data_IF_802637878257
#
_entry.id   IF_802637878257
#
_cell.length_a   1.000
_cell.length_b   1.000
_cell.length_c   1.000
_cell.angle_alpha   90.00
_cell.angle_beta   90.00
_cell.angle_gamma   90.00
#
_symmetry.space_group_name_H-M   'P 1'
#
loop_
_entity.id
_entity.type
_entity.pdbx_description
1 polymer ?
#
# COMPACT_ATOMS: atom_id res chain seq x y z
N UNK A 1 -14.70 -15.41 -4.06
CA UNK A 1 -13.70 -14.67 -5.09
C UNK A 1 -12.41 -15.44 -4.93
N UNK A 2 -11.72 -15.58 -6.40
CA UNK A 2 -10.28 -16.15 -6.73
C UNK A 2 -8.73 -15.52 -6.32
N UNK A 3 -7.71 -16.69 -5.52
CA UNK A 3 -6.75 -16.27 -5.51
C UNK A 3 -6.18 -15.69 -7.04
N UNK A 4 -5.23 -13.47 -6.64
CA UNK A 4 -4.91 -13.34 -7.97
C UNK A 4 -3.35 -14.32 -8.32
N UNK A 5 -3.38 -14.13 -9.48
CA UNK A 5 -1.94 -14.33 -10.31
C UNK A 5 -0.59 -13.07 -9.74
N UNK A 6 0.12 -13.36 -8.38
CA UNK A 6 1.29 -12.15 -8.50
C UNK A 6 2.03 -12.92 -8.04
N UNK A 7 3.61 -12.32 -8.78
CA UNK A 7 4.80 -12.90 -8.70
C UNK A 7 5.54 -11.72 -8.21
N UNK A 8 6.75 -12.18 -8.36
CA UNK A 8 7.68 -10.76 -7.31
C UNK A 8 8.52 -11.26 -8.39
N UNK A 9 9.73 -10.84 -9.66
CA UNK A 9 10.95 -10.72 -10.15
C UNK A 9 12.11 -10.92 -9.14
N UNK A 10 12.78 -11.85 -9.57
CA UNK A 10 14.42 -12.34 -9.50
C UNK A 10 15.23 -11.60 -8.85
N UNK A 11 14.93 -9.96 -9.99
CA UNK A 11 15.64 -8.90 -9.67
C UNK A 11 15.35 -7.96 -8.23
N UNK A 12 14.17 -8.32 -7.95
CA UNK A 12 13.65 -7.69 -6.34
C UNK A 12 13.71 -8.38 -5.47
N UNK A 13 13.94 -9.84 -5.41
CA UNK A 13 13.78 -10.88 -4.57
C UNK A 13 16.03 -11.08 -4.32
N UNK A 14 16.32 -10.54 -5.69
CA UNK A 14 17.97 -10.85 -5.13
C UNK A 14 18.12 -9.67 -4.70
N UNK A 15 17.99 -8.53 -4.87
CA UNK A 15 18.26 -7.19 -3.98
C UNK A 15 17.56 -7.25 -2.36
N UNK A 16 16.52 -7.46 -2.31
CA UNK A 16 16.01 -7.66 -1.13
C UNK A 16 15.05 -8.79 -0.64
N UNK A 17 16.02 -9.71 -0.31
CA UNK A 17 15.26 -11.33 0.19
C UNK A 17 13.96 -11.47 0.78
N UNK A 18 14.04 -10.33 1.76
CA UNK A 18 12.41 -10.16 2.65
C UNK A 18 11.32 -9.35 1.58
N UNK A 19 11.67 -9.44 0.76
CA UNK A 19 10.45 -8.64 -0.25
C UNK A 19 9.33 -9.20 -0.37
N UNK A 20 7.96 -8.89 0.00
CA UNK A 20 6.95 -9.75 0.15
C UNK A 20 6.07 -8.85 -0.22
N UNK A 21 5.05 -9.65 -1.01
CA UNK A 21 3.59 -8.86 -1.09
C UNK A 21 2.60 -9.58 -0.30
N UNK A 22 1.61 -8.74 1.02
CA UNK A 22 0.71 -9.32 1.92
C UNK A 22 -0.33 -8.81 0.28
N UNK A 23 -1.16 -9.59 0.12
CA UNK A 23 -2.49 -9.34 -0.39
C UNK A 23 -3.76 -9.50 0.04
N UNK A 24 -5.30 -8.80 0.04
CA UNK A 24 -6.49 -8.91 0.00
C UNK A 24 -7.18 -8.67 -1.29
N UNK A 25 -8.32 -10.15 -1.46
CA UNK A 25 -9.31 -9.19 -2.46
C UNK A 25 -10.66 -9.92 -1.88
N UNK A 26 -11.32 -8.46 -1.98
CA UNK A 26 -12.65 -8.37 -1.57
C UNK A 26 -13.46 -7.82 -2.09
N UNK A 27 -15.09 -7.87 -1.96
CA UNK A 27 -16.21 -6.85 -2.55
C UNK A 27 -16.75 -5.69 -1.29
N UNK A 28 -16.76 -3.95 -2.05
CA UNK A 28 -17.24 -3.78 -0.81
C UNK A 28 -17.93 -2.43 -1.88
N UNK A 29 -18.77 -1.49 -0.93
CA UNK A 29 -19.36 -0.63 -1.98
C UNK A 29 -18.26 1.04 -0.94
N UNK A 30 -17.42 1.26 -1.81
CA UNK A 30 -17.12 2.71 -1.60
C UNK A 30 -17.86 3.79 -1.10
N UNK A 31 -18.11 4.00 0.36
CA UNK A 31 -18.72 5.33 0.69
C UNK A 31 -18.00 6.64 1.32
N UNK A 32 -18.48 7.68 0.47
CA UNK A 32 -17.88 8.59 0.95
C UNK A 32 -18.18 9.37 1.85
N UNK A 33 -16.66 10.20 2.64
CA UNK A 33 -16.97 10.81 3.88
C UNK A 33 -17.72 9.60 5.03
N UNK A 34 -17.35 8.69 5.23
CA UNK A 34 -17.78 7.25 6.17
C UNK A 34 -17.05 7.67 7.72
N UNK A 35 -17.96 8.15 7.76
CA UNK A 35 -17.96 8.49 9.54
C UNK A 35 -17.49 7.50 10.39
N UNK A 36 -17.42 6.22 10.27
CA UNK A 36 -16.36 5.09 11.11
C UNK A 36 -15.09 5.04 10.82
N UNK A 37 -14.98 5.38 10.05
CA UNK A 37 -13.53 5.22 9.54
C UNK A 37 -12.76 6.49 10.27
N UNK A 38 -13.28 7.40 10.06
CA UNK A 38 -13.10 8.77 10.46
C UNK A 38 -12.82 9.12 12.23
N UNK A 39 -14.13 8.45 12.68
CA UNK A 39 -14.00 8.23 14.29
C UNK A 39 -12.41 7.10 14.53
N UNK A 40 -12.21 5.99 14.29
CA UNK A 40 -11.04 5.57 14.37
C UNK A 40 -10.33 5.80 13.99
N UNK A 41 -9.96 7.03 13.35
CA UNK A 41 -8.83 7.24 12.69
C UNK A 41 -8.49 8.88 14.15
N UNK A 42 -9.83 9.53 14.06
CA UNK A 42 -9.42 10.41 15.45
C UNK A 42 -9.10 10.21 16.58
N UNK A 43 -9.83 8.79 16.94
CA UNK A 43 -8.82 8.03 17.73
C UNK A 43 -7.43 7.39 18.30
N UNK A 44 -7.31 7.32 16.99
CA UNK A 44 -5.67 6.94 17.02
C UNK A 44 -4.47 7.68 16.77
N UNK A 45 -4.88 9.18 15.84
CA UNK A 45 -4.11 10.08 15.44
C UNK A 45 -3.66 10.47 16.49
N UNK A 46 -3.86 11.04 17.72
CA UNK A 46 -3.71 11.46 19.21
C UNK A 46 -2.36 10.76 19.14
N UNK A 47 -2.55 9.07 19.49
CA UNK A 47 -2.22 8.53 20.28
C UNK A 47 -0.51 7.84 18.75
N UNK A 48 -0.46 8.19 17.82
CA UNK A 48 0.32 7.77 16.75
C UNK A 48 1.37 9.33 16.74
N UNK A 49 0.42 10.43 16.88
CA UNK A 49 1.00 11.58 17.56
C UNK A 49 2.08 11.84 18.22
N UNK A 50 1.67 11.62 19.58
CA UNK A 50 2.50 11.47 20.96
C UNK A 50 3.89 10.36 20.42
N UNK A 51 3.49 9.05 19.61
CA UNK A 51 4.53 8.53 19.37
C UNK A 51 5.35 8.95 18.66
N UNK A 52 4.98 9.49 17.53
CA UNK A 52 5.82 10.39 16.01
C UNK A 52 7.20 11.60 17.23
N UNK A 53 6.44 12.07 18.52
CA UNK A 53 7.09 13.31 18.79
C UNK A 53 8.75 12.62 19.84
N UNK A 54 9.00 11.05 19.79
CA UNK A 54 9.65 10.80 20.56
C UNK A 54 9.98 9.33 19.71
N UNK A 55 10.14 9.44 18.86
CA UNK A 55 10.62 8.24 17.61
C UNK A 55 11.35 8.73 16.34
N UNK A 56 12.07 8.67 16.18
CA UNK A 56 12.18 8.90 14.44
C UNK A 56 11.23 8.43 13.31
N UNK A 57 11.15 8.72 12.25
CA UNK A 57 10.36 8.46 11.21
C UNK A 57 11.04 6.93 10.66
N UNK A 58 12.67 6.65 10.56
CA UNK A 58 13.37 5.74 10.11
C UNK A 58 13.23 4.83 10.95
N UNK A 59 12.59 5.16 12.61
CA UNK A 59 12.72 3.92 13.29
C UNK A 59 11.20 3.75 13.43
N UNK A 60 10.26 4.50 12.80
CA UNK A 60 8.83 3.59 13.57
C UNK A 60 8.79 2.57 12.64
N UNK A 61 7.47 1.24 13.06
CA UNK A 61 7.51 0.41 12.27
C UNK A 61 7.58 -0.07 10.52
N UNK A 62 8.48 -0.60 9.99
CA UNK A 62 8.39 -1.05 8.47
C UNK A 62 8.69 0.49 7.63
N UNK A 63 8.75 1.24 8.05
CA UNK A 63 9.16 2.63 7.47
C UNK A 63 10.75 2.34 7.17
N UNK A 64 11.71 1.86 8.12
CA UNK A 64 13.08 1.60 7.93
C UNK A 64 13.39 0.77 7.00
N UNK A 65 12.25 -0.20 6.88
CA UNK A 65 12.70 -2.14 6.12
C UNK A 65 12.47 -0.83 4.56
N UNK A 66 11.05 -0.31 4.69
CA UNK A 66 10.61 0.25 2.96
C UNK A 66 11.75 1.15 2.85
N UNK A 67 12.36 1.84 3.29
CA UNK A 67 13.50 3.11 3.00
C UNK A 67 14.79 1.80 2.70
N UNK A 68 14.72 1.07 3.11
CA UNK A 68 16.20 -0.37 2.49
C UNK A 68 15.64 -0.67 1.25
N UNK A 69 14.36 -1.16 1.42
CA UNK A 69 13.93 -1.76 0.52
C UNK A 69 14.10 -0.52 -1.26
N UNK A 70 13.50 0.38 -0.73
CA UNK A 70 13.78 1.55 -2.07
C UNK A 70 15.54 1.39 -2.63
N UNK A 71 15.89 1.62 -1.29
CA UNK A 71 18.16 2.08 -1.39
C UNK A 71 18.29 0.70 -2.90
N UNK A 72 17.64 -0.41 -2.47
CA UNK A 72 18.10 -1.92 -2.68
C UNK A 72 17.87 -1.74 -4.03
N UNK A 73 16.38 -1.43 -4.24
CA UNK A 73 16.32 -1.26 -5.29
C UNK A 73 17.01 -0.25 -6.70
N UNK A 74 17.16 0.85 -6.16
CA UNK A 74 18.39 1.82 -6.33
C UNK A 74 17.39 3.37 -6.35
N UNK A 75 16.37 3.17 -5.85
CA UNK A 75 15.46 4.61 -5.85
C UNK A 75 15.93 5.09 -4.56
N UNK A 76 16.46 6.47 -4.56
CA UNK A 76 16.74 7.27 -3.39
C UNK A 76 15.43 7.36 -2.42
N UNK A 77 15.44 7.33 -1.23
CA UNK A 77 14.37 6.87 -0.28
C UNK A 77 14.13 8.31 0.28
N UNK A 78 15.46 9.31 0.73
CA UNK A 78 15.17 10.83 0.91
C UNK A 78 14.37 11.69 -0.17
N UNK A 79 14.54 11.30 -1.31
CA UNK A 79 13.86 11.88 -2.55
C UNK A 79 12.47 11.34 -2.79
N UNK A 80 12.23 10.07 -2.74
CA UNK A 80 11.14 9.06 -2.78
C UNK A 80 10.38 8.26 -1.91
N UNK A 81 9.75 8.76 -1.33
CA UNK A 81 9.23 8.08 -0.12
C UNK A 81 7.98 7.22 0.00
N UNK A 82 7.54 6.36 0.37
CA UNK A 82 6.38 5.27 0.64
C UNK A 82 5.08 5.97 1.26
N UNK A 83 4.43 5.80 0.77
CA UNK A 83 2.66 6.20 0.81
C UNK A 83 2.56 6.22 3.09
N UNK A 84 3.09 5.42 3.46
CA UNK A 84 3.08 5.58 4.82
C UNK A 84 3.91 6.37 5.54
N UNK A 85 4.95 6.44 5.24
CA UNK A 85 6.09 7.81 5.36
C UNK A 85 5.25 9.02 5.15
N UNK A 86 4.72 9.18 3.81
CA UNK A 86 3.95 10.31 3.89
C UNK A 86 3.23 10.63 4.25
N UNK A 87 2.13 9.62 5.09
CA UNK A 87 0.91 10.07 5.88
C UNK A 87 1.83 10.14 7.43
N UNK A 88 2.55 9.63 7.75
CA UNK A 88 3.06 10.17 8.91
C UNK A 88 3.66 11.10 9.12
N UNK A 89 4.04 11.68 8.32
CA UNK A 89 4.70 12.85 8.11
C UNK A 89 3.99 14.18 8.37
N UNK A 90 2.87 13.76 7.36
CA UNK A 90 1.17 14.55 7.29
C UNK A 90 0.77 14.86 9.09
N UNK A 91 0.96 13.37 9.92
CA UNK A 91 0.25 13.58 11.23
C UNK A 91 1.42 14.25 12.49
N UNK A 92 2.63 13.69 12.10
CA UNK A 92 3.89 14.79 12.82
C UNK A 92 3.59 16.24 12.36
N UNK A 93 3.38 16.71 11.15
CA UNK A 93 3.49 18.20 10.69
C UNK A 93 1.85 19.08 11.57
N UNK A 94 0.85 17.69 11.80
CA UNK A 94 -0.55 18.68 12.20
C UNK A 94 -1.36 19.17 10.76
N UNK A 95 -0.56 18.19 9.63
CA UNK A 95 -1.94 18.14 8.57
C UNK A 95 -2.77 17.60 8.52
N UNK A 96 -4.06 17.87 8.10
CA UNK A 96 -5.39 16.72 8.11
C UNK A 96 -5.07 15.76 6.69
N UNK A 97 -5.67 14.65 7.51
CA UNK A 97 -5.45 13.40 6.33
C UNK A 97 -6.36 13.72 5.26
N UNK A 98 -6.28 12.85 3.99
CA UNK A 98 -7.36 13.10 2.95
C UNK A 98 -8.01 12.34 3.56
N UNK A 99 -10.09 12.60 3.14
CA UNK A 99 -10.96 12.27 3.28
C UNK A 99 -11.29 11.70 1.41
N UNK A 100 -11.35 10.31 1.69
CA UNK A 100 -11.47 9.91 -0.30
C UNK A 100 -12.70 9.24 -0.01
N UNK A 101 -12.83 8.16 0.42
CA UNK A 101 -13.96 6.84 0.57
C UNK A 101 -13.66 5.99 1.58
N UNK A 102 -14.42 5.25 2.07
CA UNK A 102 -14.05 4.26 2.90
C UNK A 102 -12.89 3.31 2.86
N UNK A 103 -13.04 2.47 1.44
CA UNK A 103 -11.85 1.97 0.70
C UNK A 103 -10.39 2.35 1.19
N UNK A 104 -10.41 3.83 0.83
CA UNK A 104 -9.28 4.66 0.40
C UNK A 104 -8.61 4.83 2.02
N UNK A 105 -9.96 5.38 3.15
CA UNK A 105 -9.51 6.35 4.18
C UNK A 105 -9.12 4.28 5.06
N UNK A 106 -9.62 3.53 5.38
CA UNK A 106 -9.02 2.20 5.40
C UNK A 106 -7.73 1.91 5.18
N UNK A 107 -7.32 1.59 4.01
CA UNK A 107 -6.46 1.77 3.33
C UNK A 107 -5.74 2.66 4.22
N UNK A 108 -5.60 4.02 4.40
CA UNK A 108 -4.82 4.85 4.45
C UNK A 108 -4.61 4.78 6.64
N UNK A 109 -5.77 4.08 7.24
CA UNK A 109 -5.92 3.48 8.69
C UNK A 109 -4.90 2.37 9.13
N UNK A 110 -4.63 1.32 8.10
CA UNK A 110 -3.92 0.20 8.30
C UNK A 110 -2.41 0.32 8.03
N UNK A 111 -2.47 1.81 7.41
CA UNK A 111 -0.84 1.96 6.79
C UNK A 111 -0.39 2.94 8.29
N UNK A 112 -1.19 3.64 8.61
CA UNK A 112 -0.71 4.63 9.87
C UNK A 112 -0.65 3.20 10.96
N UNK A 113 -1.62 2.21 10.95
CA UNK A 113 -1.66 1.87 11.96
C UNK A 113 -0.34 1.16 12.25
N UNK A 114 -0.24 0.12 10.79
CA UNK A 114 1.50 -0.77 10.56
C UNK A 114 2.29 -0.44 10.16
N UNK A 115 2.25 1.23 9.49
CA UNK A 115 3.52 1.83 8.80
C UNK A 115 3.99 1.35 7.05
N UNK A 116 2.93 -0.20 7.08
CA UNK A 116 3.54 -0.48 5.63
C UNK A 116 2.34 0.18 4.61
N UNK A 117 3.35 0.42 3.72
CA UNK A 117 2.27 0.75 2.29
C UNK A 117 1.75 -0.08 1.82
N UNK A 118 0.51 0.65 2.21
CA UNK A 118 -1.07 -0.46 1.35
C UNK A 118 -1.60 0.33 0.11
N UNK A 119 -1.42 -0.50 -1.47
CA UNK A 119 -2.46 0.71 -2.70
C UNK A 119 -3.53 -0.68 -2.47
N UNK A 120 -4.53 0.34 -3.08
CA UNK A 120 -6.03 -0.67 -3.06
C UNK A 120 -6.49 -0.24 -4.59
N UNK A 121 -6.62 -1.48 -5.12
CA UNK A 121 -6.96 -0.95 -6.90
C UNK A 121 -8.29 -1.74 -6.94
N UNK A 122 -9.01 -1.12 -7.97
CA UNK A 122 -10.03 -1.36 -8.92
C UNK A 122 -9.90 -3.08 -9.18
N UNK A 123 -10.00 -4.33 -9.00
CA UNK A 123 -9.93 -5.03 -10.01
C UNK A 123 -10.15 -5.58 -10.78
N UNK A 124 -11.76 -4.59 -12.06
CA UNK A 124 -11.82 -4.35 -13.27
C UNK A 124 -11.27 -3.90 -14.20
N UNK A 125 -10.07 -3.25 -13.73
CA UNK A 125 -9.21 -2.54 -14.45
C UNK A 125 -7.76 -3.15 -14.62
N UNK A 126 -7.53 -3.94 -13.90
CA UNK A 126 -6.67 -5.03 -14.10
C UNK A 126 -6.46 -5.83 -14.63
N UNK A 127 -5.09 -6.39 -15.68
CA UNK A 127 -4.89 -7.32 -16.52
C UNK A 127 -4.48 -8.53 -16.49
N UNK A 128 -4.66 -9.50 -16.36
CA UNK A 128 -3.40 -10.87 -16.36
C UNK A 128 -2.96 -11.17 -15.13
N UNK A 129 -1.76 -10.60 -15.22
CA UNK A 129 -0.80 -11.63 -14.29
C UNK A 129 -0.40 -10.62 -13.70
N UNK A 130 -0.09 -10.27 -12.49
CA UNK A 130 0.23 -8.97 -10.94
C UNK A 130 1.94 -9.31 -11.19
N UNK A 131 2.76 -8.12 -11.37
CA UNK A 131 4.22 -8.82 -11.36
C UNK A 131 5.42 -7.21 -10.50
N UNK A 132 5.26 -7.69 -9.24
CA UNK A 132 6.23 -6.81 -8.88
C UNK A 132 7.90 -6.33 -9.65
N UNK A 133 8.10 -5.88 -9.94
CA UNK A 133 9.18 -5.18 -10.61
C UNK A 133 9.85 -4.28 -10.26
N UNK A 134 10.95 -3.54 -10.77
CA UNK A 134 11.62 -2.20 -10.41
C UNK A 134 11.02 -1.65 -12.06
N UNK A 135 10.69 -0.57 -11.77
CA UNK A 135 10.74 0.12 -12.95
C UNK A 135 11.67 0.71 -14.26
N UNK A 136 11.42 0.48 -15.38
CA UNK A 136 12.45 0.82 -16.30
C UNK A 136 12.87 2.48 -16.76
N UNK A 137 14.29 2.41 -17.38
CA UNK A 137 14.32 3.80 -17.61
C UNK A 137 13.04 4.26 -18.44
N UNK A 138 12.97 5.69 -17.96
CA UNK A 138 12.09 6.75 -18.23
C UNK A 138 10.67 6.11 -18.41
N UNK A 139 10.31 4.76 -17.61
CA UNK A 139 8.81 4.57 -17.29
C UNK A 139 8.21 5.21 -16.08
N UNK A 140 6.86 6.01 -16.77
CA UNK A 140 6.20 6.72 -15.79
C UNK A 140 4.63 6.00 -16.29
N UNK A 141 4.09 6.51 -15.06
CA UNK A 141 2.28 6.77 -15.46
C UNK A 141 1.87 7.66 -15.11
N UNK A 142 0.06 8.07 -15.13
CA UNK A 142 -0.61 9.35 -14.47
C UNK A 142 -0.76 8.69 -12.62
N UNK A 143 -0.48 9.39 -12.13
CA UNK A 143 -0.63 9.41 -10.56
C UNK A 143 -1.94 9.78 -9.83
N UNK A 144 -2.34 9.01 -8.65
CA UNK A 144 -3.38 10.07 -7.97
C UNK A 144 -3.26 10.85 -7.46
N UNK A 145 -3.29 12.39 -8.21
CA UNK A 145 -2.92 13.77 -7.72
C UNK A 145 -1.73 14.20 -7.88
N UNK A 146 -1.36 13.25 -9.04
CA UNK A 146 -0.17 14.04 -9.55
C UNK A 146 0.17 13.46 -11.41
N UNK A 147 0.27 14.54 -12.16
CA UNK A 147 0.87 14.74 -13.50
C UNK A 147 1.49 13.11 -14.23
N UNK A 148 2.41 12.85 -13.38
CA UNK A 148 2.93 11.60 -13.78
C UNK A 148 3.97 11.40 -12.52
N UNK A 149 4.13 9.70 -12.14
CA UNK A 149 5.24 9.61 -11.44
C UNK A 149 6.39 8.75 -11.65
N UNK A 150 7.53 9.31 -12.04
CA UNK A 150 8.68 8.49 -12.31
C UNK A 150 8.94 7.22 -11.67
N UNK A 151 9.22 6.75 -12.55
CA UNK A 151 9.25 4.43 -11.95
C UNK A 151 10.46 4.38 -12.33
N UNK A 152 11.18 4.79 -12.85
CA UNK A 152 12.78 4.22 -13.02
C UNK A 152 13.54 3.61 -11.47
N UNK A 153 14.01 2.49 -11.30
CA UNK A 153 14.31 1.96 -10.43
C UNK A 153 13.58 1.46 -9.05
N UNK A 154 12.18 2.36 -9.13
CA UNK A 154 11.33 1.68 -8.50
C UNK A 154 10.51 0.64 -7.93
N UNK A 155 10.14 -0.20 -6.64
CA UNK A 155 9.38 -1.05 -6.91
C UNK A 155 8.13 -1.13 -7.39
N UNK A 156 7.76 -1.84 -7.92
CA UNK A 156 6.38 -1.21 -8.67
C UNK A 156 5.65 -2.21 -8.80
N UNK A 157 4.03 -2.82 -9.12
CA UNK A 157 3.07 -3.67 -9.72
C UNK A 157 2.75 -2.68 -10.79
N UNK A 158 3.43 -4.04 -11.74
CA UNK A 158 2.55 -4.35 -13.25
C UNK A 158 1.86 -5.26 -13.67
N UNK A 159 0.49 -5.00 -14.51
CA UNK A 159 -0.26 -5.74 -14.88
C UNK A 159 0.03 -5.87 -16.76
N UNK A 160 -0.74 -6.78 -17.38
CA UNK A 160 -0.21 -7.18 -18.67
C UNK A 160 -0.70 -5.79 -19.52
N UNK A 161 -1.24 -4.88 -19.20
CA UNK A 161 -1.30 -3.21 -19.66
C UNK A 161 -0.32 -2.50 -19.26
N UNK A 162 0.60 -2.93 -18.32
CA UNK A 162 1.58 -2.17 -17.63
C UNK A 162 1.76 -1.64 -15.91
N UNK A 163 2.62 -0.93 -15.85
CA UNK A 163 2.68 -0.42 -14.57
C UNK A 163 1.42 0.17 -13.77
N UNK A 164 0.71 -0.18 -13.05
CA UNK A 164 -0.27 -0.13 -12.01
C UNK A 164 -0.32 0.40 -10.45
N UNK A 165 0.95 0.62 -9.75
CA UNK A 165 1.17 0.83 -8.65
C UNK A 165 2.45 0.31 -8.02
N UNK A 166 2.45 1.89 -7.01
CA UNK A 166 3.59 1.14 -6.03
C UNK A 166 3.68 1.37 -4.94
N UNK A 167 4.22 1.37 -3.96
CA UNK A 167 4.41 1.79 -2.79
C UNK A 167 4.49 3.43 -2.34
N UNK A 168 4.80 4.46 -3.41
CA UNK A 168 4.76 5.42 -3.34
C UNK A 168 3.18 6.06 -3.88
N UNK A 169 3.05 5.54 -4.87
CA UNK A 169 1.91 6.24 -5.49
C UNK A 169 0.85 5.78 -6.55
N UNK A 170 -0.52 4.67 -6.78
CA UNK A 170 -1.02 4.24 -7.36
C UNK A 170 -0.82 4.89 -8.92
N UNK A 171 -1.56 4.04 -10.25
CA UNK A 171 -1.54 4.50 -10.98
C UNK A 171 -3.12 5.47 -10.96
N UNK A 172 -3.75 5.84 -11.68
CA UNK A 172 -5.35 6.51 -11.92
C UNK A 172 -5.64 5.65 -12.77
N UNK A 173 -5.15 4.35 -13.68
CA UNK A 173 -5.53 3.56 -14.40
C UNK A 173 -6.59 2.67 -13.62
N UNK A 174 -6.44 2.04 -12.25
CA UNK A 174 -6.74 0.92 -11.58
C UNK A 174 -7.43 1.85 -9.93
N UNK A 175 -7.52 2.87 -10.28
CA UNK A 175 -7.98 3.34 -8.77
C UNK A 175 -9.37 3.48 -8.33
N UNK A 176 -9.84 3.23 -7.33
CA UNK A 176 -10.74 3.12 -6.55
C UNK A 176 -12.02 3.98 -6.25
N UNK A 177 -13.06 4.06 -7.07
CA UNK A 177 -14.00 4.85 -7.14
C UNK A 177 -15.03 4.80 -6.24
N UNK A 178 -16.32 5.20 -5.87
CA UNK A 178 -17.63 4.84 -5.59
C UNK A 178 -18.05 4.07 -6.69
N UNK A 179 -18.07 3.97 -7.40
CA UNK A 179 -18.29 2.60 -8.64
C UNK A 179 -17.71 1.33 -8.31
N UNK A 180 -16.45 1.55 -7.86
CA UNK A 180 -15.54 -0.23 -8.21
C UNK A 180 -16.26 -0.36 -6.64
N UNK A 181 -16.06 -2.28 -7.32
CA UNK A 181 -17.15 -3.38 -6.52
C UNK A 181 -16.36 -4.09 -6.23
N UNK A 182 -14.94 -4.67 -6.94
CA UNK A 182 -14.02 -5.84 -6.45
C UNK A 182 -12.67 -5.25 -6.52
N UNK A 183 -12.28 -5.33 -5.40
CA UNK A 183 -10.79 -4.91 -4.77
C UNK A 183 -9.97 -6.02 -4.88
N UNK A 184 -8.59 -5.60 -4.59
CA UNK A 184 -7.62 -6.02 -4.95
C UNK A 184 -6.80 -4.93 -3.58
N UNK A 185 -6.53 -5.55 -2.30
CA UNK A 185 -5.52 -4.82 -1.29
C UNK A 185 -4.13 -5.26 -1.18
N UNK A 186 -2.67 -4.50 -1.77
CA UNK A 186 -1.42 -4.98 -1.91
C UNK A 186 -0.75 -4.55 -0.73
N UNK A 187 -0.04 -5.11 0.28
CA UNK A 187 0.72 -4.43 1.54
C UNK A 187 1.70 -4.63 0.91
N UNK A 188 2.80 -3.67 0.87
CA UNK A 188 4.20 -4.04 0.06
C UNK A 188 5.12 -4.07 1.43
N UNK A 189 6.07 -5.34 1.09
CA UNK A 189 6.77 -5.18 2.78
C UNK A 189 8.11 -6.05 1.99
N UNK A 190 8.93 -5.06 2.98
CA UNK A 190 10.49 -5.44 2.95
C UNK A 190 10.65 -5.91 4.24
N UNK A 191 9.55 -6.32 5.16
CA UNK A 191 10.25 -7.02 6.18
C UNK A 191 9.64 -8.25 6.68
N UNK A 192 9.73 -8.98 7.49
CA UNK A 192 9.69 -10.71 8.07
C UNK A 192 7.96 -10.66 7.58
N UNK A 193 8.04 -12.38 7.53
CA UNK A 193 6.66 -12.95 7.18
C UNK A 193 5.83 -12.83 8.01
N UNK A 194 6.45 -12.72 9.56
CA UNK A 194 5.73 -12.63 10.89
C UNK A 194 4.49 -11.92 10.61
N UNK A 195 5.69 -10.39 10.10
CA UNK A 195 5.14 -8.81 10.53
C UNK A 195 3.84 -8.91 9.05
N UNK A 196 4.23 -9.14 8.19
CA UNK A 196 3.30 -9.51 7.00
C UNK A 196 1.66 -10.19 7.30
N UNK A 197 2.23 -11.29 8.30
CA UNK A 197 0.81 -11.52 8.55
C UNK A 197 -0.24 -11.47 9.65
N UNK A 198 0.51 -10.49 10.45
CA UNK A 198 -0.02 -9.69 11.20
C UNK A 198 -0.84 -8.17 11.17
N UNK A 199 -0.16 -7.65 10.36
CA UNK A 199 -0.45 -6.59 9.29
C UNK A 199 -1.82 -7.11 8.43
N UNK A 200 -2.11 -8.40 7.66
CA UNK A 200 -2.94 -8.97 7.04
C UNK A 200 -4.15 -9.49 8.01
N UNK A 201 -3.62 -9.68 9.39
CA UNK A 201 -4.76 -9.93 9.82
C UNK A 201 -5.60 -8.87 10.56
N UNK A 202 -4.88 -7.78 10.98
CA UNK A 202 -5.37 -6.22 11.29
C UNK A 202 -6.23 -5.45 9.88
N UNK A 203 -5.64 -5.42 8.24
CA UNK A 203 -6.05 -5.42 7.09
C UNK A 203 -7.64 -6.09 7.00
N UNK A 204 -7.34 -7.28 7.09
CA UNK A 204 -9.04 -7.91 6.71
C UNK A 204 -10.15 -7.72 8.31
N UNK A 205 -9.21 -7.55 9.11
CA UNK A 205 -10.36 -6.93 10.70
C UNK A 205 -10.69 -5.84 10.13
N UNK A 206 -10.23 -4.81 9.62
CA UNK A 206 -10.22 -3.28 9.60
C UNK A 206 -11.56 -2.90 7.87
N UNK A 207 -10.64 -4.02 6.84
CA UNK A 207 -11.76 -3.97 5.79
C UNK A 207 -12.96 -4.34 6.49
N UNK A 208 -13.45 -5.17 6.73
CA UNK A 208 -14.59 -5.61 7.20
C UNK A 208 -15.56 -5.01 7.72
N UNK A 209 -14.70 -4.52 8.99
CA UNK A 209 -15.65 -3.43 10.03
C UNK A 209 -15.76 -2.51 9.38
N UNK A 210 -15.04 -1.64 8.96
CA UNK A 210 -15.18 0.24 8.40
C UNK A 210 -15.09 0.45 6.84
N UNK A 211 -15.23 -1.08 6.04
CA UNK A 211 -15.14 -0.85 4.64
C UNK A 211 -16.41 -1.59 4.37
N UNK A 212 -17.00 -2.33 5.08
CA UNK A 212 -17.81 -3.19 4.75
C UNK A 212 -17.42 -4.15 3.93
N UNK A 213 -16.06 -5.01 3.55
CA UNK A 213 -15.88 -5.61 3.21
C UNK A 213 -16.15 -7.25 3.47
N UNK A 214 -16.58 -7.97 2.31
CA UNK A 214 -17.01 -9.10 2.64
C UNK A 214 -16.60 -9.81 1.36
N UNK A 215 -16.86 -11.25 1.57
CA UNK A 215 -15.95 -12.68 0.60
C UNK A 215 -13.89 -12.51 1.13
N UNK A 216 -13.59 -11.64 1.97
CA UNK A 216 -12.35 -11.65 2.06
C UNK A 216 -11.45 -12.86 1.76
N UNK A 217 -10.69 -12.98 0.78
CA UNK A 217 -9.31 -13.74 0.47
C UNK A 217 -7.96 -13.38 1.09
N UNK A 218 -7.16 -13.70 1.68
CA UNK A 218 -5.86 -12.60 2.12
C UNK A 218 -4.69 -13.90 1.35
N UNK A 219 -3.26 -13.52 1.28
CA UNK A 219 -2.22 -14.76 0.99
C UNK A 219 -1.14 -13.37 1.32
N UNK A 220 0.10 -14.17 1.21
CA UNK A 220 1.40 -13.74 0.79
C UNK A 220 2.00 -14.44 -0.07
N UNK A 221 2.78 -13.56 -1.02
CA UNK A 221 3.39 -13.79 -2.29
C UNK A 221 5.40 -13.86 -1.69
N UNK A 222 5.75 -13.98 -1.87
CA UNK A 222 7.37 -13.89 -1.47
C UNK A 222 7.94 -15.12 -2.07
N UNK A 223 9.42 -15.19 -2.18
CA UNK A 223 10.24 -15.98 -2.87
C UNK A 223 9.87 -17.58 -2.39
N UNK A 224 9.45 -18.50 -3.53
CA UNK A 224 9.59 -19.97 -2.59
C UNK A 224 11.38 -20.50 -3.07
N UNK A 225 11.06 -21.57 -1.63
CA UNK A 225 12.54 -21.82 -0.81
C UNK A 225 12.75 -23.12 -1.93
#
# INVERSE_FOLDING_TARGET
MCRPDIRIEDDILSRCPECRLGWLCYEAEPVEDDAAVWENLEVFLPLLKTRLEKTPLADMPNLGESRRGYKACGKDPGRWRVSSESLYRRVRQGRELYRINSVVDVNNLVSLETGFSLGSYDRDHLEGVLILRRGLPGESYAGIGKDAVELENMPLLADEAGAVGSPTSDSTRAMVTTESRRFLTVIYSFSSRCEVEKALALASSRFEKLAGAREIVCGIVEKRA
#
